data_IF_590485452013
#
_entry.id   IF_590485452013
#
_cell.length_a   1.000
_cell.length_b   1.000
_cell.length_c   1.000
_cell.angle_alpha   90.00
_cell.angle_beta   90.00
_cell.angle_gamma   90.00
#
_symmetry.space_group_name_H-M   'P 1'
#
loop_
_entity.id
_entity.type
_entity.pdbx_description
1 polymer ?
#
# COMPACT_ATOMS: atom_id res chain seq x y z
N UNK A 1 -2.10 -23.29 13.50
CA UNK A 1 -2.94 -22.06 13.04
C UNK A 1 -4.32 -22.34 12.03
N UNK A 2 -5.46 -22.17 12.20
CA UNK A 2 -6.66 -22.59 11.42
C UNK A 2 -6.32 -20.93 10.69
N UNK A 3 -6.35 -20.81 9.05
CA UNK A 3 -6.38 -20.19 8.00
C UNK A 3 -7.74 -19.08 8.70
N UNK A 4 -7.46 -18.23 8.39
CA UNK A 4 -7.75 -16.41 8.61
C UNK A 4 -8.82 -16.19 7.13
N UNK A 5 -9.81 -15.87 7.37
CA UNK A 5 -10.06 -15.25 5.75
C UNK A 5 -11.16 -14.13 5.93
N UNK A 6 -10.86 -12.87 5.74
CA UNK A 6 -12.02 -11.27 5.64
C UNK A 6 -11.85 -11.32 3.94
N UNK A 7 -13.41 -10.68 3.44
CA UNK A 7 -13.88 -10.27 2.32
C UNK A 7 -13.43 -8.51 2.97
N UNK A 8 -11.95 -8.29 1.76
CA UNK A 8 -12.21 -7.04 1.94
C UNK A 8 -13.19 -5.67 2.24
N UNK A 9 -14.53 -6.26 1.52
CA UNK A 9 -15.57 -5.18 1.81
C UNK A 9 -16.00 -5.24 3.14
N UNK A 10 -15.65 -6.27 4.10
CA UNK A 10 -16.06 -6.25 4.94
C UNK A 10 -14.63 -5.36 6.45
N UNK A 11 -14.01 -4.99 5.97
CA UNK A 11 -12.97 -4.11 6.34
C UNK A 11 -13.18 -2.85 6.35
N UNK A 12 -13.24 -1.75 7.43
CA UNK A 12 -13.53 -0.64 7.68
C UNK A 12 -12.59 0.60 7.09
N UNK A 13 -12.92 1.39 5.74
CA UNK A 13 -12.35 2.45 4.84
C UNK A 13 -11.40 3.03 6.16
N UNK A 14 -10.13 3.69 5.95
CA UNK A 14 -9.45 4.48 6.54
C UNK A 14 -8.89 5.32 5.43
N UNK A 15 -8.71 6.73 5.90
CA UNK A 15 -7.86 7.31 4.77
C UNK A 15 -8.24 7.85 3.61
N UNK A 16 -10.02 7.06 3.25
CA UNK A 16 -10.47 7.65 2.12
C UNK A 16 -10.96 6.64 1.34
N UNK A 17 -9.58 5.70 1.36
CA UNK A 17 -9.45 4.94 0.15
C UNK A 17 -8.71 3.41 1.24
N UNK A 18 -8.12 3.24 1.92
CA UNK A 18 -7.21 2.03 2.68
C UNK A 18 -7.86 1.32 3.56
N UNK A 19 -8.21 -0.42 2.97
CA UNK A 19 -8.64 -1.11 3.52
C UNK A 19 -7.71 -2.06 4.20
N UNK A 20 -6.96 -1.73 5.51
CA UNK A 20 -5.92 -2.37 6.44
C UNK A 20 -6.30 -4.18 6.96
N UNK A 21 -5.78 -5.01 6.49
CA UNK A 21 -6.33 -6.24 6.72
C UNK A 21 -5.41 -6.46 7.91
N UNK A 22 -4.23 -6.58 8.62
CA UNK A 22 -3.14 -6.78 9.52
C UNK A 22 -4.46 -7.03 10.99
N UNK A 23 -5.71 -6.28 11.37
CA UNK A 23 -6.54 -6.79 12.38
C UNK A 23 -6.92 -7.83 11.90
N UNK A 24 -7.72 -8.15 10.93
CA UNK A 24 -9.00 -8.49 10.56
C UNK A 24 -7.96 -10.08 10.39
N UNK A 25 -7.04 -10.20 10.08
CA UNK A 25 -6.69 -11.35 9.47
C UNK A 25 -5.06 -11.71 10.91
N UNK A 26 -5.28 -11.30 11.62
CA UNK A 26 -4.04 -11.37 12.98
C UNK A 26 -2.83 -11.72 12.29
N UNK A 27 -2.56 -10.37 11.82
CA UNK A 27 -1.13 -10.93 10.97
C UNK A 27 -0.22 -10.16 11.86
N UNK A 28 1.09 -11.19 12.30
CA UNK A 28 2.26 -10.26 13.39
C UNK A 28 3.07 -10.18 12.45
N UNK A 29 3.40 -10.12 10.90
CA UNK A 29 4.77 -10.05 10.92
C UNK A 29 4.44 -9.33 9.18
N UNK A 30 3.68 -9.09 8.78
CA UNK A 30 2.92 -8.76 7.19
C UNK A 30 1.82 -8.06 7.38
N UNK A 31 2.14 -6.55 6.73
CA UNK A 31 0.78 -5.64 6.51
C UNK A 31 0.60 -5.81 5.08
N UNK A 32 -0.84 -5.70 5.41
CA UNK A 32 -1.48 -5.70 3.83
C UNK A 32 -2.73 -5.03 3.58
N UNK A 33 -2.64 -4.03 2.97
CA UNK A 33 -3.61 -2.78 2.50
C UNK A 33 -3.97 -2.71 1.45
N UNK A 34 -5.34 -3.07 0.81
CA UNK A 34 -6.17 -2.35 -0.51
C UNK A 34 -6.60 -1.18 -0.34
N UNK A 35 -5.92 -0.45 -1.09
CA UNK A 35 -6.17 0.81 -1.35
C UNK A 35 -7.15 1.18 -2.44
N UNK A 36 -8.93 1.27 -2.48
CA UNK A 36 -9.59 1.61 -3.43
C UNK A 36 -9.42 3.13 -3.86
N UNK A 37 -9.09 3.68 -4.68
CA UNK A 37 -8.72 5.00 -5.12
C UNK A 37 -9.92 5.60 -6.03
N UNK A 38 -10.85 6.36 -5.16
CA UNK A 38 -11.28 7.55 -6.50
C UNK A 38 -10.72 8.32 -6.90
N UNK A 39 -10.96 8.90 -8.26
CA UNK A 39 -10.76 9.97 -9.14
C UNK A 39 -10.29 11.16 -8.19
N UNK A 40 -8.63 11.64 -8.29
CA UNK A 40 -8.26 12.72 -7.34
C UNK A 40 -7.86 12.22 -6.23
N UNK A 41 -8.06 10.79 -5.74
CA UNK A 41 -8.23 11.07 -4.47
C UNK A 41 -6.04 10.67 -4.08
N UNK A 42 -5.63 11.45 -2.89
CA UNK A 42 -4.20 11.46 -2.46
C UNK A 42 -4.17 10.47 -1.33
N UNK A 43 -3.24 9.70 -1.38
CA UNK A 43 -2.31 9.40 -0.23
C UNK A 43 -1.97 10.32 1.30
N UNK A 44 -1.98 9.86 1.93
CA UNK A 44 -1.23 10.47 3.48
C UNK A 44 0.67 10.48 2.70
N UNK A 45 0.83 11.91 2.90
CA UNK A 45 2.56 11.85 2.28
C UNK A 45 3.34 11.00 3.99
N UNK A 46 4.09 9.99 4.08
CA UNK A 46 5.04 9.41 5.16
C UNK A 46 5.94 8.94 4.58
N UNK A 47 6.44 8.13 6.07
CA UNK A 47 8.17 7.25 5.98
C UNK A 47 7.78 6.46 6.69
N UNK A 48 8.49 5.48 6.59
CA UNK A 48 8.58 4.04 7.95
C UNK A 48 10.06 4.04 8.77
N UNK A 49 10.86 5.27 8.70
CA UNK A 49 12.34 5.07 8.92
C UNK A 49 12.37 4.26 10.55
N UNK A 50 11.50 4.80 11.27
CA UNK A 50 11.41 4.15 12.62
C UNK A 50 10.98 2.99 13.03
N UNK A 51 10.05 2.07 11.93
CA UNK A 51 9.93 1.00 11.98
C UNK A 51 10.69 -0.17 11.22
N UNK A 52 11.80 0.34 10.16
CA UNK A 52 12.67 -0.22 9.49
C UNK A 52 11.48 -1.39 8.64
N UNK A 53 10.27 -0.78 8.32
CA UNK A 53 9.17 -1.97 7.39
C UNK A 53 9.47 -1.45 5.76
N UNK A 54 10.16 -1.86 5.38
CA UNK A 54 9.84 -2.02 3.53
C UNK A 54 8.43 -2.08 3.29
N UNK A 55 8.01 -1.38 1.90
CA UNK A 55 6.67 -1.95 1.41
C UNK A 55 6.55 -2.27 -0.17
N UNK A 56 6.10 -2.51 -0.58
CA UNK A 56 5.71 -3.13 -2.20
C UNK A 56 4.51 -2.57 -2.55
N UNK A 57 4.34 -1.59 -3.60
CA UNK A 57 3.02 -1.42 -3.96
C UNK A 57 2.87 -1.74 -5.30
N UNK A 58 1.77 -3.03 -5.47
CA UNK A 58 1.49 -3.30 -6.89
C UNK A 58 -0.25 -2.78 -7.01
N UNK A 59 0.20 -1.66 -8.41
CA UNK A 59 -1.78 -1.53 -8.95
C UNK A 59 -1.63 -2.69 -9.72
N UNK A 60 -3.09 -3.25 -9.45
CA UNK A 60 -3.96 -3.76 -10.37
C UNK A 60 -5.21 -3.50 -11.07
N UNK A 61 -5.67 -2.70 -10.88
CA UNK A 61 -6.68 -1.56 -11.69
C UNK A 61 -6.29 -0.41 -11.92
N UNK A 62 -6.41 0.39 -12.77
CA UNK A 62 -6.38 1.54 -13.27
C UNK A 62 -5.60 2.40 -13.64
N UNK A 63 -5.29 3.60 -13.49
CA UNK A 63 -3.63 4.25 -12.88
C UNK A 63 -3.31 4.92 -12.23
N UNK A 64 -2.08 5.25 -11.28
CA UNK A 64 -1.85 5.56 -10.16
C UNK A 64 -0.45 6.51 -10.70
N UNK A 65 -0.12 6.68 -9.83
CA UNK A 65 1.32 7.32 -9.81
C UNK A 65 2.06 7.31 -8.25
N UNK A 66 3.24 7.42 -7.82
CA UNK A 66 4.16 7.10 -6.68
C UNK A 66 5.08 8.03 -6.18
N UNK A 67 5.16 9.17 -5.41
CA UNK A 67 5.90 9.91 -5.37
C UNK A 67 6.88 9.28 -4.48
N UNK A 68 8.48 8.82 -4.56
CA UNK A 68 9.00 8.01 -3.67
C UNK A 68 10.49 9.39 -3.18
N UNK A 69 10.39 10.08 -2.81
CA UNK A 69 11.70 11.03 -2.34
C UNK A 69 11.64 11.92 -3.54
N UNK A 70 12.47 12.16 -4.15
CA UNK A 70 12.55 13.23 -5.40
C UNK A 70 11.67 12.53 -6.89
N UNK A 71 11.60 11.62 -6.69
CA UNK A 71 11.14 11.06 -8.00
C UNK A 71 9.61 10.61 -7.67
N UNK A 72 8.92 10.58 -9.12
CA UNK A 72 7.44 10.03 -9.07
C UNK A 72 7.62 9.34 -9.81
N UNK A 73 6.66 8.08 -9.80
CA UNK A 73 7.09 6.80 -10.73
C UNK A 73 5.19 6.78 -10.81
N UNK A 74 4.96 6.70 -12.43
CA UNK A 74 3.99 6.15 -13.30
C UNK A 74 3.87 4.21 -13.05
N UNK A 75 2.61 4.26 -12.55
CA UNK A 75 2.21 2.83 -12.65
C UNK A 75 1.09 2.21 -13.37
N UNK A 76 1.17 1.52 -14.26
CA UNK A 76 0.22 0.59 -14.96
C UNK A 76 -0.61 -0.49 -14.19
N UNK A 77 -1.23 -1.18 -14.57
CA UNK A 77 -1.96 -2.44 -13.96
C UNK A 77 -1.15 -3.41 -14.22
N UNK A 78 -0.39 -4.04 -13.33
CA UNK A 78 0.48 -5.26 -13.23
C UNK A 78 1.69 -4.81 -12.52
N UNK A 79 2.17 -3.00 -12.62
CA UNK A 79 3.48 -2.58 -11.92
C UNK A 79 3.64 -3.16 -10.37
N UNK A 80 4.63 -2.88 -10.06
CA UNK A 80 5.09 -3.13 -8.56
C UNK A 80 6.37 -2.08 -8.37
N UNK A 81 6.49 -1.31 -6.86
CA UNK A 81 7.22 -0.40 -7.09
C UNK A 81 7.61 -0.53 -5.40
N UNK A 82 8.78 -1.17 -4.67
CA UNK A 82 9.42 -0.94 -3.82
C UNK A 82 9.70 0.13 -2.76
N UNK A 83 9.20 0.41 -2.12
CA UNK A 83 9.51 1.65 -1.26
C UNK A 83 10.73 1.67 0.02
N UNK A 84 11.87 2.05 0.21
CA UNK A 84 12.55 2.12 1.45
C UNK A 84 11.94 2.21 2.60
N UNK A 85 11.93 2.37 3.85
CA UNK A 85 11.88 2.88 4.93
C UNK A 85 12.15 3.83 5.28
N UNK A 86 13.04 4.50 4.89
CA UNK A 86 13.56 6.00 5.06
C UNK A 86 13.27 6.56 4.02
N UNK A 87 12.23 6.20 2.79
CA UNK A 87 12.00 7.43 1.97
C UNK A 87 10.63 7.72 2.13
N UNK A 88 10.40 9.15 2.22
CA UNK A 88 9.28 9.74 2.52
C UNK A 88 8.14 9.12 0.64
N UNK A 89 7.10 8.51 1.14
CA UNK A 89 6.06 8.23 -0.27
C UNK A 89 4.48 9.09 0.05
N UNK A 90 4.10 9.31 -1.34
CA UNK A 90 2.62 9.56 -1.34
C UNK A 90 2.57 9.01 -2.66
N UNK A 91 0.69 8.03 -2.50
CA UNK A 91 0.00 7.83 -3.64
C UNK A 91 -0.53 9.08 -4.36
N UNK A 92 -0.83 9.19 -5.35
CA UNK A 92 -1.51 10.38 -6.22
C UNK A 92 -2.36 9.25 -7.00
N UNK A 93 -4.05 9.30 -7.27
CA UNK A 93 -4.50 8.70 -8.39
C UNK A 93 -5.13 9.95 -9.14
N UNK A 94 -4.82 9.66 -10.22
CA UNK A 94 -5.40 10.50 -11.19
C UNK A 94 -7.09 10.44 -12.05
N UNK A 95 -7.47 10.75 -12.72
CA UNK A 95 -8.66 10.95 -13.07
C UNK A 95 -9.57 9.83 -13.47
N UNK A 96 -9.73 9.00 -12.69
CA UNK A 96 -9.97 7.49 -13.00
C UNK A 96 -9.90 6.73 -11.35
N UNK A 97 -10.87 5.66 -11.47
CA UNK A 97 -10.22 4.41 -9.91
C UNK A 97 -9.73 4.04 -10.18
N UNK A 98 -8.47 3.49 -9.31
CA UNK A 98 -7.41 2.48 -9.13
C UNK A 98 -7.77 1.76 -8.07
N UNK A 99 -7.02 0.50 -8.09
CA UNK A 99 -6.55 -0.38 -7.19
C UNK A 99 -4.90 -0.85 -6.82
N UNK A 100 -4.81 -0.12 -5.25
CA UNK A 100 -3.64 -0.98 -5.16
C UNK A 100 -3.68 -1.78 -4.44
N UNK A 101 -2.76 -2.81 -3.94
CA UNK A 101 -1.74 -4.06 -2.93
C UNK A 101 -0.58 -3.11 -2.50
N UNK A 102 -0.73 -2.85 -1.27
CA UNK A 102 0.02 -2.85 -0.54
C UNK A 102 0.71 -3.49 0.36
N UNK A 103 1.86 -4.25 0.29
CA UNK A 103 2.38 -5.17 1.23
C UNK A 103 3.71 -5.14 2.20
N UNK A 104 3.29 -4.88 3.18
CA UNK A 104 4.71 -3.96 4.01
C UNK A 104 5.31 -5.17 4.98
N UNK A 105 6.53 -5.24 5.47
CA UNK A 105 6.80 -6.05 6.13
C UNK A 105 8.26 -5.22 7.01
N UNK A 106 8.29 -5.96 8.37
CA UNK A 106 9.83 -5.36 8.88
C UNK A 106 11.05 -6.15 7.98
N UNK A 107 11.95 -5.55 7.72
CA UNK A 107 12.86 -5.93 6.99
C UNK A 107 13.82 -7.00 7.81
N UNK A 108 14.22 -8.41 7.17
CA UNK A 108 14.94 -9.40 7.96
C UNK A 108 16.19 -9.46 7.05
N UNK A 109 17.36 -9.36 8.20
CA UNK A 109 18.44 -9.05 7.54
C UNK A 109 19.23 -10.08 6.77
N UNK A 110 20.55 -10.14 6.06
CA UNK A 110 20.77 -10.21 4.77
C UNK A 110 20.91 -11.70 4.00
N UNK A 111 19.56 -11.70 2.71
CA UNK A 111 19.09 -13.18 2.92
C UNK A 111 20.45 -14.35 2.41
#
# INVERSE_FOLDING_TARGET
MPAETVNIEDVDVQMGAMKRLRGALDTQAVGLTVADCEPGWEGPEHDHAEADHEEVYLLIEGSASVTVGDRTVELDPGDAVRVDPEETRQIHNGDSRSRLVLAGANRVGEV
#
